data_IF_534436162348
#
_entry.id   IF_534436162348
#
_cell.length_a   1.000
_cell.length_b   1.000
_cell.length_c   1.000
_cell.angle_alpha   90.00
_cell.angle_beta   90.00
_cell.angle_gamma   90.00
#
_symmetry.space_group_name_H-M   'P 1'
#
loop_
_entity.id
_entity.type
_entity.pdbx_description
1 polymer ?
#
# COMPACT_ATOMS: atom_id res chain seq x y z
N UNK A 1 29.90 8.16 9.67
CA UNK A 1 30.09 8.84 8.57
C UNK A 1 29.10 7.88 7.70
N UNK A 2 27.88 8.00 7.74
CA UNK A 2 26.75 7.04 6.80
C UNK A 2 25.75 7.89 6.57
N UNK A 3 26.02 8.78 5.49
CA UNK A 3 25.47 9.29 4.21
C UNK A 3 26.30 9.70 3.33
N UNK A 4 26.21 9.04 2.13
CA UNK A 4 26.82 9.67 1.00
C UNK A 4 25.99 8.81 -0.19
N UNK A 5 24.94 8.54 -0.19
CA UNK A 5 24.38 8.29 -1.13
C UNK A 5 22.66 8.99 -0.82
N UNK A 6 22.94 9.99 -0.64
CA UNK A 6 21.35 10.83 -0.62
C UNK A 6 20.46 10.89 -2.01
N UNK A 7 19.01 9.89 -1.97
CA UNK A 7 18.63 10.43 -2.92
C UNK A 7 18.03 11.40 -3.04
N UNK A 8 18.75 12.58 -3.65
CA UNK A 8 18.55 13.94 -3.66
C UNK A 8 18.21 14.03 -5.32
N UNK A 9 16.87 13.95 -5.29
CA UNK A 9 16.54 14.63 -6.47
C UNK A 9 15.51 15.56 -6.40
N UNK A 10 16.27 16.49 -6.51
CA UNK A 10 15.52 17.95 -6.78
C UNK A 10 13.45 18.16 -6.83
N UNK A 11 13.05 16.79 -6.81
CA UNK A 11 11.50 16.98 -6.92
C UNK A 11 10.73 17.75 -5.86
N UNK A 12 9.84 18.89 -5.89
CA UNK A 12 9.26 19.33 -5.74
C UNK A 12 8.16 18.72 -6.51
N UNK A 13 7.14 17.65 -5.30
CA UNK A 13 5.75 17.25 -5.90
C UNK A 13 5.00 18.78 -6.03
N UNK A 14 4.87 19.80 -7.41
CA UNK A 14 3.66 20.38 -7.06
C UNK A 14 2.56 20.16 -7.65
N UNK A 15 1.77 19.76 -6.65
CA UNK A 15 0.35 19.65 -6.88
C UNK A 15 -0.07 21.09 -7.53
N UNK A 16 -0.68 21.42 -8.39
CA UNK A 16 -1.27 22.81 -8.88
C UNK A 16 -3.05 22.86 -8.30
N UNK A 17 -2.77 23.95 -7.62
CA UNK A 17 -4.11 23.64 -6.90
C UNK A 17 -5.39 24.19 -8.01
N UNK A 18 -6.59 23.45 -7.79
CA UNK A 18 -7.63 23.55 -7.59
C UNK A 18 -8.85 24.83 -8.84
N UNK A 19 -9.66 24.44 -9.34
CA UNK A 19 -10.85 24.95 -8.95
C UNK A 19 -12.04 24.10 -9.49
N UNK A 20 -13.31 23.51 -8.67
CA UNK A 20 -14.53 22.90 -9.11
C UNK A 20 -14.81 21.62 -9.86
N UNK A 21 -13.78 20.32 -9.06
CA UNK A 21 -13.46 19.02 -9.56
C UNK A 21 -14.81 17.99 -9.60
N UNK A 22 -15.97 18.76 -9.16
CA UNK A 22 -17.09 17.48 -9.50
C UNK A 22 -17.68 17.24 -10.58
N UNK A 23 -18.00 18.01 -11.34
CA UNK A 23 -18.66 17.94 -12.94
C UNK A 23 -17.48 17.01 -13.72
N UNK A 24 -16.24 17.78 -13.73
CA UNK A 24 -14.86 17.76 -14.80
C UNK A 24 -14.90 16.09 -14.05
N UNK A 25 -14.77 15.70 -13.25
CA UNK A 25 -14.02 14.25 -12.92
C UNK A 25 -15.01 13.34 -13.16
N UNK A 26 -16.30 13.70 -13.17
CA UNK A 26 -17.38 12.89 -13.79
C UNK A 26 -17.27 12.23 -15.54
N UNK A 27 -17.01 14.07 -16.60
CA UNK A 27 -17.01 13.83 -17.54
C UNK A 27 -15.89 12.75 -18.07
N UNK A 28 -14.61 12.81 -17.18
CA UNK A 28 -13.64 12.49 -16.98
C UNK A 28 -13.30 10.82 -17.18
N UNK A 29 -14.08 10.55 -16.33
CA UNK A 29 -14.76 9.07 -15.75
C UNK A 29 -15.67 8.84 -16.97
N UNK A 30 -16.58 9.19 -17.45
CA UNK A 30 -17.05 8.58 -18.85
C UNK A 30 -16.70 8.34 -19.78
N UNK A 31 -14.93 9.39 -20.21
CA UNK A 31 -14.39 8.20 -21.02
C UNK A 31 -12.89 7.67 -20.87
N UNK A 32 -13.40 7.35 -19.27
CA UNK A 32 -12.49 5.83 -19.02
C UNK A 32 -10.96 6.36 -18.44
N UNK A 33 -11.28 7.28 -18.11
CA UNK A 33 -9.43 7.86 -17.91
C UNK A 33 -8.47 7.32 -16.65
N UNK A 34 -9.46 6.87 -16.01
CA UNK A 34 -8.84 6.26 -14.64
C UNK A 34 -8.97 4.97 -14.76
N UNK A 35 -9.37 3.84 -15.86
CA UNK A 35 -9.16 2.98 -16.22
C UNK A 35 -8.08 2.17 -16.69
N UNK A 36 -7.46 1.22 -16.40
CA UNK A 36 -6.40 0.49 -16.97
C UNK A 36 -6.93 -0.29 -18.10
N UNK A 37 -6.17 0.45 -19.50
CA UNK A 37 -6.15 -0.58 -20.95
C UNK A 37 -5.07 -0.90 -21.01
N UNK A 38 -5.57 -2.24 -22.22
CA UNK A 38 -3.89 -2.70 -22.46
C UNK A 38 -3.23 -1.87 -23.41
N UNK A 39 -3.86 -0.96 -24.04
CA UNK A 39 -3.07 -0.55 -25.13
C UNK A 39 -3.22 0.71 -25.11
N UNK A 40 -2.82 1.69 -23.82
CA UNK A 40 -3.39 3.31 -23.78
C UNK A 40 -2.65 3.88 -25.24
N UNK A 41 -2.94 4.95 -25.07
CA UNK A 41 -2.21 5.99 -26.36
C UNK A 41 -1.00 6.83 -25.07
N UNK A 42 0.19 6.76 -25.77
CA UNK A 42 1.40 7.10 -25.15
C UNK A 42 2.17 7.68 -26.20
N UNK A 43 1.91 9.12 -26.02
CA UNK A 43 2.49 10.37 -26.48
C UNK A 43 4.02 10.54 -26.24
N UNK A 44 5.29 10.46 -27.10
CA UNK A 44 6.88 10.37 -26.22
C UNK A 44 7.34 11.77 -27.14
N UNK A 45 7.81 13.07 -25.79
CA UNK A 45 8.77 13.75 -26.40
C UNK A 45 10.34 13.44 -25.96
N UNK A 46 10.94 13.76 -26.52
CA UNK A 46 12.54 13.72 -26.36
C UNK A 46 13.12 15.02 -26.69
N UNK A 47 13.96 15.59 -25.89
CA UNK A 47 15.02 16.26 -26.29
C UNK A 47 16.05 16.03 -26.98
N UNK A 48 16.57 16.80 -27.86
CA UNK A 48 17.35 16.41 -29.19
C UNK A 48 18.69 15.45 -29.06
N UNK A 49 19.44 15.72 -27.42
CA UNK A 49 20.22 15.13 -27.14
C UNK A 49 20.26 14.11 -26.09
N UNK A 50 18.93 13.69 -26.00
CA UNK A 50 18.83 12.18 -25.77
C UNK A 50 19.24 10.69 -26.49
N UNK A 51 19.74 10.29 -25.30
CA UNK A 51 20.61 9.11 -26.42
C UNK A 51 19.55 8.22 -26.83
N UNK A 52 20.12 7.58 -27.83
CA UNK A 52 18.94 6.30 -27.86
C UNK A 52 18.62 5.17 -27.48
N UNK A 53 19.86 4.72 -26.16
CA UNK A 53 20.07 3.78 -24.94
C UNK A 53 18.77 4.24 -24.12
N UNK A 54 18.45 5.49 -23.72
CA UNK A 54 17.33 5.68 -22.62
C UNK A 54 16.08 5.61 -23.58
N UNK A 55 15.65 6.03 -25.11
CA UNK A 55 14.51 5.34 -25.56
C UNK A 55 14.01 4.15 -24.94
N UNK A 56 15.11 2.81 -25.78
CA UNK A 56 14.90 2.20 -25.31
C UNK A 56 14.56 1.69 -24.38
N UNK A 57 15.37 1.89 -23.13
CA UNK A 57 14.77 1.59 -21.61
C UNK A 57 13.86 2.50 -21.35
N UNK A 58 13.29 3.36 -21.63
CA UNK A 58 11.59 3.87 -21.53
C UNK A 58 10.66 3.00 -22.25
N UNK A 59 11.19 2.61 -23.18
CA UNK A 59 10.00 1.61 -23.83
C UNK A 59 10.50 0.34 -23.42
N UNK A 60 11.47 -0.12 -22.60
CA UNK A 60 11.25 -1.32 -21.95
C UNK A 60 10.60 -0.80 -20.32
N UNK A 61 10.31 -0.53 -19.80
CA UNK A 61 10.00 0.51 -19.01
C UNK A 61 8.46 0.37 -18.49
N UNK A 62 8.28 1.05 -19.97
CA UNK A 62 6.37 1.14 -19.94
C UNK A 62 6.12 -0.61 -19.99
N UNK A 63 6.72 -1.36 -21.74
CA UNK A 63 6.31 -2.30 -21.11
C UNK A 63 6.09 -3.29 -20.21
N UNK A 64 7.56 -3.35 -19.19
CA UNK A 64 7.45 -3.90 -18.04
C UNK A 64 6.61 -3.72 -17.08
N UNK A 65 6.03 -2.39 -16.99
CA UNK A 65 4.78 -1.82 -16.45
C UNK A 65 3.50 -2.34 -16.51
N UNK A 66 3.50 -2.59 -18.14
CA UNK A 66 2.21 -2.77 -18.78
C UNK A 66 1.88 -4.38 -17.94
N UNK A 67 2.91 -5.31 -18.40
CA UNK A 67 2.91 -6.86 -17.93
C UNK A 67 2.59 -6.61 -16.04
N UNK A 68 3.48 -6.23 -15.17
CA UNK A 68 3.15 -5.90 -13.85
C UNK A 68 1.68 -5.50 -13.97
N UNK A 69 1.38 -4.36 -14.08
CA UNK A 69 -0.43 -4.14 -13.90
C UNK A 69 -1.28 -4.01 -14.61
N UNK A 70 -1.07 -5.28 -15.58
CA UNK A 70 -2.02 -5.67 -16.49
C UNK A 70 -2.97 -4.76 -17.50
N UNK A 71 -1.68 -3.79 -17.64
CA UNK A 71 -2.13 -2.49 -19.18
C UNK A 71 -1.54 -1.19 -18.68
N UNK A 72 -2.09 0.05 -18.79
CA UNK A 72 -1.40 1.23 -18.11
C UNK A 72 -2.77 2.13 -18.61
N UNK A 73 -2.20 3.52 -18.54
CA UNK A 73 -3.51 4.38 -18.87
C UNK A 73 -2.77 5.84 -20.23
N UNK A 74 -3.72 6.18 -20.52
CA UNK A 74 -3.26 7.17 -22.08
C UNK A 74 -2.59 8.29 -21.13
N UNK A 75 -1.09 8.66 -21.47
CA UNK A 75 -0.25 9.84 -20.84
C UNK A 75 0.12 10.67 -22.07
N UNK A 76 0.70 11.80 -21.69
CA UNK A 76 2.16 11.74 -22.71
C UNK A 76 3.26 11.89 -21.42
N UNK A 77 5.14 11.99 -22.34
CA UNK A 77 6.22 12.07 -20.90
C UNK A 77 6.95 12.79 -22.11
N UNK A 78 7.74 13.73 -21.34
CA UNK A 78 8.73 14.61 -21.62
C UNK A 78 9.68 13.94 -21.14
N UNK A 79 10.98 13.79 -21.89
CA UNK A 79 12.30 13.60 -21.43
C UNK A 79 13.47 14.56 -22.36
N UNK A 80 13.74 15.05 -21.39
CA UNK A 80 14.82 15.87 -21.14
C UNK A 80 15.95 14.98 -20.98
N UNK A 81 17.32 15.93 -21.61
CA UNK A 81 18.41 15.36 -21.91
C UNK A 81 19.38 16.24 -21.23
N UNK A 82 20.93 16.86 -21.50
CA UNK A 82 21.70 17.28 -20.77
C UNK A 82 21.84 18.79 -20.54
N UNK A 83 21.21 19.34 -21.34
CA UNK A 83 21.60 21.02 -22.00
C UNK A 83 20.33 22.01 -21.82
N UNK A 84 19.95 22.88 -21.24
CA UNK A 84 19.50 23.47 -21.09
C UNK A 84 18.67 24.44 -23.05
N UNK A 85 20.17 24.08 -24.01
CA UNK A 85 19.53 24.55 -25.18
C UNK A 85 18.41 23.41 -26.07
N UNK A 86 18.57 22.39 -25.17
CA UNK A 86 18.18 21.39 -25.95
C UNK A 86 16.69 20.62 -25.38
N UNK A 87 16.52 21.26 -24.27
CA UNK A 87 15.12 20.97 -23.40
C UNK A 87 14.20 21.88 -23.56
N UNK A 88 14.75 23.40 -23.82
CA UNK A 88 13.84 24.75 -24.40
C UNK A 88 12.85 24.47 -25.45
N UNK A 89 13.35 23.65 -26.26
CA UNK A 89 11.67 23.51 -27.34
C UNK A 89 11.14 22.54 -26.40
N UNK A 90 11.55 21.56 -25.97
CA UNK A 90 10.39 20.87 -25.26
C UNK A 90 9.57 21.31 -24.00
N UNK A 91 9.99 22.51 -23.42
CA UNK A 91 9.74 22.90 -22.48
C UNK A 91 8.17 23.70 -23.35
N UNK A 92 8.68 24.43 -24.37
CA UNK A 92 7.91 25.23 -25.31
C UNK A 92 6.37 24.45 -25.67
N UNK A 93 6.53 23.49 -26.22
CA UNK A 93 5.68 22.00 -26.88
C UNK A 93 5.05 21.73 -25.74
N UNK A 94 5.44 21.71 -23.90
CA UNK A 94 5.18 21.33 -22.69
C UNK A 94 3.83 22.73 -22.85
N UNK A 95 4.40 23.66 -22.64
CA UNK A 95 4.01 24.98 -22.21
C UNK A 95 2.94 25.28 -23.46
N UNK A 96 2.51 24.59 -24.81
CA UNK A 96 1.41 24.65 -25.47
C UNK A 96 0.46 23.84 -25.52
N UNK A 97 0.74 22.64 -24.17
CA UNK A 97 -0.28 21.94 -24.39
C UNK A 97 -0.65 22.06 -22.74
N UNK A 98 0.02 22.56 -22.00
CA UNK A 98 -0.70 23.08 -20.78
C UNK A 98 -0.97 24.47 -20.38
N UNK A 99 -0.97 25.14 -21.48
CA UNK A 99 -1.14 26.78 -21.11
C UNK A 99 -0.43 27.45 -20.59
N UNK A 100 0.69 26.79 -19.22
CA UNK A 100 1.82 27.61 -19.10
C UNK A 100 2.92 27.08 -18.90
N UNK A 101 3.98 27.31 -18.70
CA UNK A 101 5.74 27.07 -18.47
C UNK A 101 5.79 25.91 -17.76
N UNK A 102 6.08 24.58 -17.45
CA UNK A 102 6.28 24.00 -16.84
C UNK A 102 7.61 24.18 -15.93
N UNK A 103 8.04 23.82 -14.23
CA UNK A 103 9.17 23.19 -14.39
C UNK A 103 10.04 22.33 -14.75
N UNK A 104 11.35 22.34 -14.65
CA UNK A 104 11.81 20.97 -14.51
C UNK A 104 11.57 20.26 -13.74
N UNK A 105 11.54 18.39 -13.78
CA UNK A 105 11.30 17.87 -12.22
C UNK A 105 9.28 17.71 -11.75
N UNK A 106 8.76 18.88 -12.72
CA UNK A 106 7.42 18.65 -12.19
C UNK A 106 6.44 17.55 -12.93
N UNK A 107 6.47 16.57 -12.15
CA UNK A 107 4.73 15.74 -12.29
C UNK A 107 3.48 16.80 -13.24
N UNK A 108 3.24 16.55 -14.23
CA UNK A 108 2.12 17.29 -14.18
C UNK A 108 0.76 16.63 -14.65
N UNK A 109 0.08 16.48 -13.61
CA UNK A 109 -1.69 16.40 -13.62
C UNK A 109 -1.99 17.47 -14.92
N UNK A 110 -2.55 17.60 -15.71
CA UNK A 110 -3.48 18.12 -16.84
C UNK A 110 -4.31 18.04 -16.94
N UNK A 111 -6.26 17.93 -16.12
CA UNK A 111 -7.29 18.08 -17.10
C UNK A 111 -7.18 19.71 -17.53
N UNK A 112 -7.59 19.92 -18.47
CA UNK A 112 -7.56 21.07 -19.34
C UNK A 112 -8.38 22.34 -18.51
N UNK A 113 -7.96 23.24 -17.78
CA UNK A 113 -8.31 24.01 -16.83
C UNK A 113 -9.70 24.80 -17.04
N UNK A 114 -10.47 24.73 -17.86
CA UNK A 114 -11.83 25.45 -18.08
C UNK A 114 -12.72 24.54 -18.36
N UNK A 115 -14.21 24.95 -18.59
CA UNK A 115 -15.36 23.49 -19.04
C UNK A 115 -15.82 24.01 -20.49
N UNK A 116 -14.63 24.59 -21.08
CA UNK A 116 -14.43 24.38 -22.73
C UNK A 116 -13.49 23.79 -23.08
N UNK A 117 -12.36 23.14 -22.92
CA UNK A 117 -11.39 23.24 -23.06
C UNK A 117 -10.48 21.55 -23.28
N UNK A 118 -10.97 21.82 -24.70
CA UNK A 118 -11.17 20.16 -25.67
C UNK A 118 -9.56 19.61 -25.25
N UNK A 119 -9.13 19.39 -24.05
CA UNK A 119 -7.83 18.51 -23.69
C UNK A 119 -8.28 17.26 -23.46
N UNK A 120 -7.81 15.95 -23.89
CA UNK A 120 -8.07 14.88 -23.55
C UNK A 120 -6.89 15.19 -22.24
N UNK A 121 -7.48 14.33 -21.31
CA UNK A 121 -6.86 13.80 -19.42
C UNK A 121 -5.24 13.69 -19.92
N UNK A 122 -4.23 14.19 -19.81
CA UNK A 122 -3.05 14.01 -20.02
C UNK A 122 -2.09 13.74 -18.76
N UNK A 123 -1.73 12.82 -18.36
CA UNK A 123 -0.54 12.59 -17.66
C UNK A 123 0.18 12.77 -18.19
N UNK A 124 1.46 14.17 -17.43
CA UNK A 124 2.82 14.36 -18.27
C UNK A 124 3.72 14.18 -17.00
N UNK A 125 4.64 13.39 -17.80
CA UNK A 125 6.30 13.05 -17.01
C UNK A 125 7.16 14.19 -17.49
N UNK A 126 7.65 14.81 -16.21
CA UNK A 126 9.05 15.12 -17.22
C UNK A 126 10.11 14.32 -16.70
N UNK A 127 11.19 13.42 -17.59
CA UNK A 127 12.16 12.55 -16.83
C UNK A 127 13.50 13.61 -16.87
N UNK A 128 13.82 14.33 -16.27
CA UNK A 128 15.22 15.01 -15.65
C UNK A 128 16.63 13.76 -16.14
N UNK A 129 17.62 14.55 -16.81
CA UNK A 129 18.48 14.21 -17.07
C UNK A 129 19.86 14.36 -15.89
N UNK A 130 19.66 13.25 -14.98
CA UNK A 130 20.09 13.79 -13.36
C UNK A 130 22.11 14.12 -13.60
N UNK A 131 22.66 14.70 -13.21
CA UNK A 131 24.00 15.16 -13.33
C UNK A 131 24.97 13.97 -12.70
N UNK A 132 24.44 12.80 -12.21
CA UNK A 132 24.79 11.78 -11.31
C UNK A 132 25.59 10.95 -12.71
N UNK A 133 26.42 10.43 -12.54
CA UNK A 133 27.08 9.49 -14.38
C UNK A 133 26.92 8.12 -13.63
N UNK A 134 26.15 7.51 -14.95
CA UNK A 134 25.56 6.06 -14.81
C UNK A 134 24.35 5.84 -15.59
N UNK A 135 23.93 4.97 -16.39
CA UNK A 135 22.97 4.49 -16.78
C UNK A 135 21.93 3.87 -16.10
N UNK A 136 22.44 3.07 -14.80
CA UNK A 136 21.80 2.65 -13.74
C UNK A 136 20.53 3.97 -13.03
N UNK A 137 21.58 4.87 -12.94
CA UNK A 137 20.64 6.01 -11.92
C UNK A 137 19.72 6.32 -13.19
N UNK A 138 20.11 6.73 -14.48
CA UNK A 138 18.78 7.00 -15.69
C UNK A 138 17.94 6.12 -15.21
N UNK A 139 18.25 4.25 -15.66
CA UNK A 139 16.98 3.96 -15.33
C UNK A 139 16.32 3.89 -14.35
N UNK A 140 16.57 3.98 -13.11
CA UNK A 140 16.03 3.70 -12.02
C UNK A 140 14.73 4.85 -11.89
N UNK A 141 15.69 6.10 -12.51
CA UNK A 141 14.39 7.37 -12.43
C UNK A 141 13.44 6.91 -13.31
N UNK A 142 13.82 6.12 -14.79
CA UNK A 142 12.64 6.01 -15.22
C UNK A 142 11.66 5.23 -14.83
N UNK A 143 11.91 4.34 -13.85
CA UNK A 143 11.14 3.51 -13.14
C UNK A 143 10.05 4.35 -12.14
N UNK A 144 11.08 5.05 -11.08
CA UNK A 144 10.48 6.07 -10.22
C UNK A 144 9.50 7.03 -10.83
N UNK A 145 10.16 7.48 -11.55
CA UNK A 145 8.98 8.49 -12.56
C UNK A 145 7.78 7.84 -13.24
N UNK A 146 8.01 6.74 -13.98
CA UNK A 146 6.61 6.28 -14.76
C UNK A 146 5.76 5.60 -13.71
N UNK A 147 6.36 5.42 -12.70
CA UNK A 147 5.40 4.93 -11.47
C UNK A 147 4.18 5.48 -10.90
N UNK A 148 4.82 6.69 -10.65
CA UNK A 148 3.98 8.10 -10.29
C UNK A 148 2.67 8.00 -11.78
N UNK A 149 2.50 7.45 -12.81
CA UNK A 149 1.58 7.27 -13.78
C UNK A 149 0.52 6.77 -13.19
N UNK A 150 1.04 5.42 -12.52
CA UNK A 150 -0.11 4.52 -11.88
C UNK A 150 -0.36 4.88 -10.52
N UNK A 151 0.13 5.70 -9.75
CA UNK A 151 -0.43 6.39 -8.28
C UNK A 151 -1.32 7.54 -8.58
N UNK A 152 -1.04 8.26 -9.44
CA UNK A 152 -1.76 9.96 -10.00
C UNK A 152 -2.74 9.22 -10.90
N UNK A 153 -3.01 8.39 -11.66
CA UNK A 153 -4.16 8.23 -12.98
C UNK A 153 -5.37 7.97 -12.11
N UNK A 154 -5.42 7.30 -10.99
CA UNK A 154 -6.72 7.48 -10.08
C UNK A 154 -7.16 8.59 -9.63
N UNK A 155 -6.32 9.42 -9.87
CA UNK A 155 -6.56 10.92 -8.68
C UNK A 155 -6.28 12.15 -9.49
N UNK A 156 -6.42 11.82 -11.09
CA UNK A 156 -6.33 12.93 -11.77
C UNK A 156 -6.25 14.64 -11.33
N UNK A 157 -7.84 14.82 -10.74
CA UNK A 157 -8.50 16.05 -10.51
C UNK A 157 -8.38 16.19 -8.96
N UNK A 158 -7.87 15.47 -8.57
CA UNK A 158 -7.47 15.51 -6.92
C UNK A 158 -8.62 16.26 -6.04
N UNK A 159 -9.78 15.75 -5.47
CA UNK A 159 -10.33 16.05 -4.75
C UNK A 159 -10.02 16.30 -3.51
N UNK A 160 -9.94 17.92 -2.68
CA UNK A 160 -9.47 17.73 -1.30
C UNK A 160 -9.07 16.50 -0.65
N UNK A 161 -9.86 16.41 -0.43
CA UNK A 161 -10.24 14.74 0.35
C UNK A 161 -9.37 14.02 -0.25
N UNK A 162 -8.95 13.32 -1.14
CA UNK A 162 -7.93 12.25 -1.44
C UNK A 162 -6.48 12.94 -1.98
N UNK A 163 -5.91 13.91 -1.30
CA UNK A 163 -4.80 14.23 -1.08
C UNK A 163 -3.74 13.22 -0.59
N UNK A 164 -2.92 12.80 -1.71
CA UNK A 164 -1.66 11.34 -0.89
C UNK A 164 -1.03 11.94 0.04
N UNK A 165 -0.64 10.68 0.78
CA UNK A 165 0.56 11.30 1.97
C UNK A 165 1.71 11.45 0.74
N UNK A 166 2.86 12.15 1.01
CA UNK A 166 3.71 12.57 0.50
C UNK A 166 4.79 11.26 0.56
N UNK A 167 4.99 10.54 2.05
CA UNK A 167 5.49 9.21 2.22
C UNK A 167 5.54 8.11 1.29
N UNK A 168 3.89 7.72 0.92
CA UNK A 168 3.47 7.03 0.49
C UNK A 168 3.54 6.69 -0.91
N UNK A 169 3.38 7.80 -1.77
CA UNK A 169 3.70 8.69 -2.91
C UNK A 169 5.03 7.72 -3.05
N UNK A 170 6.00 9.03 -2.56
CA UNK A 170 7.76 8.65 -3.08
C UNK A 170 8.45 7.57 -2.65
N UNK A 171 7.77 6.99 -1.12
CA UNK A 171 8.31 5.83 -0.91
C UNK A 171 7.70 4.40 -1.46
N UNK A 172 7.02 4.70 -2.36
CA UNK A 172 6.57 3.62 -3.02
C UNK A 172 7.45 3.10 -4.55
N UNK A 173 6.82 4.99 -5.00
CA UNK A 173 8.07 5.28 -6.44
C UNK A 173 9.57 4.58 -6.04
N UNK A 174 10.04 5.21 -5.17
CA UNK A 174 11.71 4.34 -4.67
C UNK A 174 11.38 2.80 -4.35
N UNK A 175 10.50 2.52 -3.80
CA UNK A 175 10.29 0.69 -3.47
C UNK A 175 10.41 0.36 -4.98
N UNK A 176 9.53 0.73 -5.76
CA UNK A 176 9.26 0.18 -7.29
C UNK A 176 10.79 0.25 -8.28
N UNK A 177 11.45 1.31 -7.67
CA UNK A 177 12.52 1.56 -8.51
C UNK A 177 13.88 0.93 -8.24
N UNK A 178 13.82 0.38 -6.63
CA UNK A 178 14.86 -0.64 -6.30
C UNK A 178 14.64 -1.84 -6.20
N UNK A 179 13.68 -2.00 -6.76
CA UNK A 179 12.85 -3.92 -7.06
C UNK A 179 13.31 -3.67 -8.40
N UNK A 180 12.69 -2.95 -9.28
CA UNK A 180 13.29 -3.05 -10.63
C UNK A 180 14.53 -2.71 -11.37
N UNK A 181 15.35 -2.11 -10.23
CA UNK A 181 16.62 -1.91 -11.44
C UNK A 181 17.64 -3.61 -10.60
N UNK A 182 17.01 -4.24 -9.32
CA UNK A 182 17.78 -5.08 -9.17
C UNK A 182 17.01 -6.51 -10.13
N UNK A 183 16.00 -6.46 -10.74
CA UNK A 183 15.45 -7.75 -11.46
C UNK A 183 15.94 -7.42 -13.06
N UNK A 184 16.23 -6.30 -13.42
CA UNK A 184 16.72 -6.49 -15.01
C UNK A 184 17.86 -7.23 -15.27
N UNK A 185 18.30 -7.43 -16.10
CA UNK A 185 19.06 -8.74 -16.42
C UNK A 185 20.70 -8.34 -16.73
N UNK A 186 20.61 -6.92 -17.27
CA UNK A 186 21.85 -6.08 -17.37
C UNK A 186 22.97 -5.95 -16.56
N UNK A 187 22.82 -6.66 -14.56
CA UNK A 187 23.89 -6.11 -14.37
C UNK A 187 24.61 -4.65 -13.84
N UNK A 188 23.50 -3.98 -13.01
CA UNK A 188 23.56 -3.03 -12.24
C UNK A 188 23.95 -2.71 -11.06
N UNK A 189 25.12 -3.24 -10.67
CA UNK A 189 25.23 -3.37 -9.24
C UNK A 189 25.18 -2.30 -8.04
N UNK A 190 25.02 -1.29 -8.89
CA UNK A 190 25.45 -0.10 -7.77
C UNK A 190 23.69 0.72 -6.87
N UNK A 191 22.91 0.10 -7.64
CA UNK A 191 21.38 0.38 -7.07
C UNK A 191 20.54 -0.64 -6.51
N UNK A 192 21.35 -1.77 -5.92
CA UNK A 192 20.36 -2.77 -5.16
C UNK A 192 20.43 -3.04 -4.16
N UNK A 193 19.02 -1.77 -3.64
CA UNK A 193 18.97 -2.14 -2.12
C UNK A 193 18.10 -3.33 -1.42
N UNK A 194 18.61 -3.63 -0.85
CA UNK A 194 18.28 -4.82 -0.27
C UNK A 194 17.12 -4.33 0.78
N UNK A 195 15.85 -4.90 0.47
CA UNK A 195 15.18 -4.03 1.01
C UNK A 195 14.47 -4.33 2.89
N UNK A 196 15.07 -5.76 2.57
CA UNK A 196 15.15 -5.96 4.92
C UNK A 196 16.63 -5.43 4.71
N UNK A 197 17.90 -5.00 4.19
CA UNK A 197 18.76 -3.98 4.50
C UNK A 197 18.36 -2.61 4.85
N UNK A 198 17.58 -1.72 3.72
CA UNK A 198 16.88 -0.77 3.78
C UNK A 198 15.45 -0.84 5.42
N UNK A 199 14.73 -1.74 5.79
CA UNK A 199 14.21 -1.85 6.75
C UNK A 199 14.81 -2.10 7.91
N UNK A 200 16.10 -2.53 7.66
CA UNK A 200 17.06 -2.45 9.08
C UNK A 200 18.03 -1.33 9.20
N UNK A 201 17.75 -0.27 8.02
CA UNK A 201 18.46 1.26 8.69
C UNK A 201 17.55 1.79 9.37
N UNK A 202 15.96 1.65 9.63
CA UNK A 202 15.13 1.86 10.53
C UNK A 202 15.90 2.22 11.40
N UNK A 203 16.55 0.94 12.35
CA UNK A 203 16.87 0.72 13.77
C UNK A 203 18.37 1.94 13.63
N UNK A 204 18.86 2.12 12.78
CA UNK A 204 20.38 2.86 12.76
C UNK A 204 19.72 4.53 13.10
N UNK A 205 18.48 4.80 12.00
CA UNK A 205 17.95 6.08 12.12
C UNK A 205 17.45 6.48 13.84
N UNK A 206 16.69 5.26 14.79
CA UNK A 206 16.30 5.42 15.75
C UNK A 206 17.76 5.77 16.57
N UNK A 207 18.35 4.74 15.91
CA UNK A 207 19.53 4.55 17.48
C UNK A 207 20.66 6.10 17.68
N UNK A 208 20.83 6.81 16.53
CA UNK A 208 21.01 7.96 16.32
C UNK A 208 19.78 8.63 16.82
N UNK A 209 19.04 8.99 16.52
CA UNK A 209 18.25 9.85 17.01
C UNK A 209 16.83 9.23 17.77
N UNK A 210 16.60 8.86 19.43
CA UNK A 210 15.78 8.10 19.50
C UNK A 210 14.56 8.92 20.42
N UNK A 211 14.82 10.27 20.19
CA UNK A 211 13.41 10.80 20.15
C UNK A 211 12.50 10.89 18.72
N UNK A 212 12.71 10.27 17.56
CA UNK A 212 12.18 10.50 16.51
C UNK A 212 11.30 9.82 16.54
N UNK A 213 10.18 10.38 15.91
CA UNK A 213 8.94 9.53 15.71
C UNK A 213 9.09 9.93 14.04
N UNK A 214 8.36 8.35 13.14
CA UNK A 214 7.88 8.89 11.94
C UNK A 214 6.79 9.21 11.99
N UNK A 215 6.22 10.26 10.68
CA UNK A 215 5.25 11.09 11.01
C UNK A 215 4.86 12.18 11.21
N UNK A 216 5.27 12.09 12.41
CA UNK A 216 5.39 13.75 12.94
C UNK A 216 6.42 14.72 12.88
N UNK A 217 7.22 14.13 12.80
CA UNK A 217 8.91 14.96 12.42
C UNK A 217 9.96 14.37 11.29
N UNK A 218 9.17 13.80 10.46
CA UNK A 218 9.77 12.46 9.30
C UNK A 218 10.61 14.16 8.36
N UNK A 219 9.31 15.24 8.16
CA UNK A 219 9.81 15.87 7.09
C UNK A 219 10.77 17.59 7.70
N UNK A 220 10.17 17.43 9.03
CA UNK A 220 10.96 18.70 9.79
C UNK A 220 12.40 18.77 10.83
N UNK A 221 13.00 16.79 11.09
CA UNK A 221 13.80 16.92 11.73
C UNK A 221 14.91 17.23 10.92
N UNK A 222 15.79 18.09 11.68
CA UNK A 222 17.20 18.57 10.81
C UNK A 222 17.89 17.28 10.42
N UNK A 223 18.15 16.62 11.76
CA UNK A 223 19.24 15.21 11.58
C UNK A 223 18.56 14.35 10.91
N UNK A 224 17.56 14.12 10.05
CA UNK A 224 16.80 12.92 9.51
C UNK A 224 16.17 13.29 7.78
N UNK A 225 16.23 14.79 7.55
CA UNK A 225 15.70 15.60 6.50
C UNK A 225 16.15 16.88 6.96
N UNK A 226 17.35 17.08 6.01
CA UNK A 226 17.78 18.99 6.35
C UNK A 226 17.19 19.60 5.30
N UNK A 227 17.59 20.29 5.69
CA UNK A 227 16.06 21.40 4.87
C UNK A 227 16.48 21.38 3.30
N UNK A 228 14.78 21.33 2.87
CA UNK A 228 14.72 21.15 1.43
C UNK A 228 15.41 19.73 0.76
N UNK A 229 15.38 18.93 1.56
CA UNK A 229 15.28 17.42 1.16
C UNK A 229 14.30 16.26 1.38
N UNK A 230 13.97 15.65 1.04
CA UNK A 230 13.12 14.60 1.26
C UNK A 230 13.85 13.23 1.52
N UNK A 231 13.52 12.63 2.80
CA UNK A 231 14.19 11.40 3.36
C UNK A 231 13.29 10.25 2.43
N UNK A 232 14.08 9.80 0.93
CA UNK A 232 13.25 8.91 0.00
C UNK A 232 13.27 7.66 0.95
N UNK A 233 14.81 7.07 1.85
CA UNK A 233 15.21 6.20 2.52
C UNK A 233 13.80 5.36 3.39
N UNK A 234 13.97 6.94 4.24
CA UNK A 234 12.54 6.61 5.42
C UNK A 234 11.22 6.26 4.79
N UNK A 235 11.22 6.81 3.95
CA UNK A 235 9.87 6.44 3.19
C UNK A 235 9.38 4.98 2.65
N UNK A 236 10.51 4.78 1.65
CA UNK A 236 10.49 3.91 1.05
C UNK A 236 10.88 2.58 2.24
N UNK A 237 11.50 2.58 2.95
CA UNK A 237 11.27 1.84 4.54
C UNK A 237 10.26 1.78 4.95
N UNK A 238 9.31 2.64 5.40
CA UNK A 238 7.99 2.59 5.48
C UNK A 238 7.45 1.94 5.28
N UNK A 239 6.97 1.93 3.57
CA UNK A 239 5.83 1.28 2.32
C UNK A 239 6.92 -0.06 3.01
N UNK A 240 8.06 -0.33 2.79
CA UNK A 240 8.81 -1.74 2.87
C UNK A 240 7.76 -2.29 4.49
N UNK A 241 8.05 -1.85 5.44
CA UNK A 241 6.76 -2.20 6.48
C UNK A 241 6.03 -2.50 6.02
N UNK A 242 5.23 -1.65 5.13
CA UNK A 242 3.93 -1.73 4.82
C UNK A 242 3.34 -3.28 4.16
N UNK A 243 4.53 -3.71 3.29
CA UNK A 243 4.56 -4.69 2.64
C UNK A 243 4.51 -5.97 3.41
N UNK A 244 5.53 -5.56 4.69
CA UNK A 244 5.37 -6.95 5.35
C UNK A 244 4.51 -6.82 6.56
N UNK A 245 3.72 -5.96 6.66
CA UNK A 245 2.18 -6.20 7.24
C UNK A 245 0.80 -6.57 6.34
N UNK A 246 1.14 -6.61 5.29
CA UNK A 246 0.15 -7.13 4.16
C UNK A 246 1.24 -7.89 2.93
N UNK A 247 1.57 -7.25 1.49
CA UNK A 247 2.18 -7.80 0.44
C UNK A 247 2.16 -6.56 -0.81
N UNK A 248 3.24 -6.87 -1.43
CA UNK A 248 3.04 -6.11 -2.71
C UNK A 248 2.02 -5.51 -3.29
N UNK A 249 1.21 -5.93 -3.94
CA UNK A 249 -0.03 -6.04 -4.43
C UNK A 249 -0.65 -5.32 -3.75
N UNK A 250 -0.99 -5.21 -2.76
CA UNK A 250 -1.89 -3.96 -1.53
C UNK A 250 -0.78 -2.74 -1.66
N UNK A 251 0.46 -3.00 -1.76
CA UNK A 251 1.03 -1.46 -1.10
C UNK A 251 1.05 -1.31 -2.34
N UNK A 252 1.45 -1.64 -3.62
CA UNK A 252 2.10 -1.23 -4.88
C UNK A 252 0.56 -1.31 -6.28
N UNK A 253 -0.28 -1.90 -6.22
CA UNK A 253 -0.92 -1.53 -7.00
C UNK A 253 -2.19 -0.26 -7.11
N UNK A 254 -2.41 0.14 -8.35
CA UNK A 254 -3.27 1.55 -8.52
C UNK A 254 -4.84 1.52 -7.62
N UNK A 255 -4.87 -0.14 -7.61
CA UNK A 255 -6.53 -0.22 -7.20
C UNK A 255 -7.13 0.31 -5.66
N UNK A 256 -6.31 0.62 -5.03
CA UNK A 256 -6.76 1.56 -3.66
C UNK A 256 -6.60 3.31 -3.92
N UNK A 257 -5.80 3.80 -5.14
CA UNK A 257 -5.49 5.07 -5.28
C UNK A 257 -7.32 5.50 -5.48
N UNK A 258 -7.92 4.55 -6.92
CA UNK A 258 -9.25 4.57 -7.27
C UNK A 258 -9.76 4.62 -5.92
N UNK A 259 -9.49 3.76 -5.07
CA UNK A 259 -10.68 3.81 -3.98
C UNK A 259 -10.72 5.64 -2.98
N UNK A 260 -9.55 6.00 -3.14
CA UNK A 260 -9.42 7.28 -2.35
C UNK A 260 -9.75 7.83 -3.30
N UNK A 261 -9.98 7.96 -4.58
CA UNK A 261 -10.93 9.61 -5.37
C UNK A 261 -12.14 9.54 -4.77
N UNK A 262 -13.00 8.39 -4.39
CA UNK A 262 -14.47 8.59 -4.04
C UNK A 262 -14.63 8.69 -2.77
N UNK A 263 -13.62 7.97 -1.59
CA UNK A 263 -13.99 8.02 -0.45
C UNK A 263 -12.96 9.07 0.46
N UNK A 264 -11.92 9.53 -0.13
CA UNK A 264 -10.92 10.50 0.40
C UNK A 264 -9.59 9.19 0.73
N UNK A 265 -8.43 10.19 1.01
CA UNK A 265 -7.27 9.04 0.99
C UNK A 265 -7.01 8.54 2.15
N UNK A 266 -7.23 9.41 3.54
CA UNK A 266 -7.27 8.74 4.90
C UNK A 266 -8.47 7.39 4.81
N UNK A 267 -9.66 7.54 4.74
CA UNK A 267 -10.53 6.74 5.03
C UNK A 267 -10.23 5.46 4.01
N UNK A 268 -9.90 5.48 2.90
CA UNK A 268 -9.58 4.46 1.95
C UNK A 268 -8.13 3.62 2.11
N UNK A 269 -6.96 4.61 2.68
CA UNK A 269 -5.96 4.15 3.42
C UNK A 269 -6.69 2.76 4.52
N UNK A 270 -7.49 3.38 5.68
CA UNK A 270 -7.69 2.69 6.68
C UNK A 270 -8.75 1.86 6.14
N UNK A 271 -9.39 1.45 5.28
CA UNK A 271 -9.91 0.21 4.06
C UNK A 271 -9.16 -0.51 3.66
N UNK A 272 -8.47 0.13 2.88
CA UNK A 272 -7.64 -0.91 2.18
C UNK A 272 -6.15 -1.66 2.95
N UNK A 273 -5.93 -0.76 4.25
CA UNK A 273 -4.87 -1.87 4.71
C UNK A 273 -5.12 -1.93 5.86
N UNK A 274 -6.83 -1.99 6.34
CA UNK A 274 -7.06 -2.58 7.81
C UNK A 274 -6.95 -1.54 8.78
N UNK A 275 -6.14 -0.13 8.78
CA UNK A 275 -4.94 0.17 9.66
C UNK A 275 -5.62 1.97 9.32
N UNK A 276 -5.50 2.62 10.49
CA UNK A 276 -5.75 3.98 10.30
C UNK A 276 -4.30 4.35 9.82
N UNK A 277 -3.81 5.75 9.14
CA UNK A 277 -2.20 6.46 9.17
C UNK A 277 -1.88 6.46 10.62
N UNK A 278 -2.73 6.77 11.95
CA UNK A 278 -2.06 6.65 13.15
C UNK A 278 -2.04 5.75 13.70
N UNK A 279 -2.57 4.54 13.55
CA UNK A 279 -2.03 2.65 13.97
C UNK A 279 -0.58 2.51 13.41
N UNK A 280 -1.02 2.70 11.95
CA UNK A 280 0.55 2.72 11.17
C UNK A 280 1.43 3.32 11.44
N UNK A 281 1.46 5.14 12.29
CA UNK A 281 2.62 5.11 12.58
C UNK A 281 3.19 4.71 14.14
N UNK A 282 1.97 4.62 14.71
CA UNK A 282 2.27 3.68 16.05
C UNK A 282 2.57 2.49 16.28
N UNK A 283 2.34 1.51 15.24
CA UNK A 283 3.05 0.37 15.10
C UNK A 283 3.99 0.09 14.27
N UNK A 284 4.96 1.27 13.45
CA UNK A 284 6.20 1.69 12.46
C UNK A 284 7.37 1.89 13.54
N UNK A 285 6.77 2.84 14.51
CA UNK A 285 7.40 3.34 15.63
C UNK A 285 7.75 2.44 16.46
N UNK A 286 6.41 1.83 16.91
CA UNK A 286 7.29 0.86 18.40
C UNK A 286 7.88 -0.31 17.15
N UNK A 287 8.04 -0.87 16.30
CA UNK A 287 8.69 -2.12 15.29
C UNK A 287 10.14 -1.05 15.33
N UNK A 288 10.91 -0.07 15.08
CA UNK A 288 11.91 0.41 15.01
C UNK A 288 12.55 0.65 15.83
N UNK A 289 11.60 1.11 17.60
CA UNK A 289 11.81 0.63 18.72
C UNK A 289 12.23 -0.47 19.64
N UNK A 290 11.59 -1.51 19.22
CA UNK A 290 11.36 -2.85 20.08
C UNK A 290 12.13 -3.60 19.67
N UNK A 291 12.68 -3.84 17.93
CA UNK A 291 13.00 -4.80 17.66
C UNK A 291 15.00 -4.42 17.53
N UNK A 292 15.33 -5.35 17.43
CA UNK A 292 17.04 -5.52 17.42
C UNK A 292 17.19 -5.22 15.75
N UNK A 293 18.79 -4.95 15.37
CA UNK A 293 18.65 -5.23 13.88
C UNK A 293 18.69 -6.71 13.45
N UNK A 294 19.22 -7.34 13.65
CA UNK A 294 19.29 -8.56 13.75
C UNK A 294 17.53 -9.44 13.27
N UNK A 295 17.03 -9.03 14.65
CA UNK A 295 15.37 -9.23 14.49
C UNK A 295 14.65 -8.82 13.06
N UNK A 296 14.81 -7.69 12.88
CA UNK A 296 14.19 -7.02 11.07
C UNK A 296 15.23 -7.65 10.39
N UNK A 297 16.17 -7.90 10.48
CA UNK A 297 16.83 -8.56 9.18
C UNK A 297 16.52 -10.27 8.96
N UNK A 298 15.85 -10.79 9.90
CA UNK A 298 15.36 -12.14 10.49
C UNK A 298 14.18 -12.18 10.08
N UNK A 299 13.45 -10.97 10.06
CA UNK A 299 11.77 -10.96 9.88
C UNK A 299 11.81 -11.78 8.40
N UNK A 300 12.81 -11.48 7.43
CA UNK A 300 12.98 -12.37 6.08
C UNK A 300 11.71 -12.20 5.34
N UNK A 301 11.55 -10.96 4.49
CA UNK A 301 10.86 -10.69 3.54
C UNK A 301 11.33 -12.31 2.60
N UNK A 302 10.80 -12.90 2.76
CA UNK A 302 10.82 -14.41 1.79
C UNK A 302 9.81 -13.77 0.73
N UNK A 303 10.62 -13.28 -0.45
CA UNK A 303 9.79 -13.16 -1.51
C UNK A 303 9.62 -11.86 -2.11
N UNK A 304 10.73 -10.77 -1.46
CA UNK A 304 11.15 -9.74 -1.89
C UNK A 304 12.11 -9.94 -3.52
N UNK A 305 11.06 -10.96 -4.25
CA UNK A 305 11.69 -10.81 -5.86
C UNK A 305 11.26 -10.30 -6.69
N UNK A 306 11.17 -9.20 -7.44
CA UNK A 306 10.55 -8.71 -8.93
C UNK A 306 10.83 -8.61 -9.77
N UNK A 307 11.62 -10.25 -9.73
CA UNK A 307 11.39 -11.04 -10.81
C UNK A 307 10.70 -12.15 -10.93
N UNK A 308 9.78 -12.80 -9.75
CA UNK A 308 8.74 -13.25 -9.97
C UNK A 308 7.48 -12.26 -10.54
N UNK A 309 7.65 -11.04 -10.15
CA UNK A 309 6.50 -10.41 -10.29
C UNK A 309 6.50 -9.90 -12.02
N UNK A 310 8.07 -9.44 -12.36
CA UNK A 310 7.94 -9.47 -14.05
C UNK A 310 8.42 -10.96 -14.97
N UNK A 311 8.10 -11.65 -14.19
CA UNK A 311 8.84 -12.77 -15.10
C UNK A 311 7.29 -13.04 -15.43
N UNK A 312 7.33 -14.16 -16.86
CA UNK A 312 5.93 -14.87 -17.12
C UNK A 312 5.25 -15.39 -16.14
N UNK A 313 3.85 -15.13 -15.85
CA UNK A 313 3.50 -15.16 -14.53
C UNK A 313 3.93 -17.31 -14.34
N UNK A 314 4.53 -17.24 -13.06
CA UNK A 314 4.74 -18.46 -13.18
C UNK A 314 3.51 -19.60 -12.29
N UNK A 315 2.87 -20.26 -13.21
CA UNK A 315 1.26 -20.74 -13.03
C UNK A 315 1.69 -21.93 -12.07
N UNK A 316 2.63 -22.44 -12.13
CA UNK A 316 3.27 -23.54 -11.77
C UNK A 316 2.68 -23.55 -10.10
N UNK A 317 1.82 -24.72 -9.60
CA UNK A 317 1.50 -24.63 -7.83
C UNK A 317 2.22 -25.77 -7.07
N UNK A 318 3.17 -25.26 -6.67
CA UNK A 318 4.53 -25.78 -5.75
C UNK A 318 4.41 -26.80 -4.93
N UNK A 319 3.28 -26.02 -4.07
CA UNK A 319 3.30 -27.40 -2.71
C UNK A 319 1.49 -27.90 -2.83
N UNK A 320 1.11 -27.44 -4.07
CA UNK A 320 -0.10 -28.25 -4.74
C UNK A 320 -1.82 -28.02 -3.83
N UNK A 321 -1.69 -26.91 -3.23
CA UNK A 321 -2.61 -26.81 -2.12
C UNK A 321 -4.05 -25.89 -3.18
N UNK A 322 -4.01 -25.13 -4.99
CA UNK A 322 -4.83 -24.74 -5.27
C UNK A 322 -4.59 -23.45 -5.57
N UNK A 323 -3.30 -22.65 -5.05
CA UNK A 323 -3.15 -21.65 -5.57
C UNK A 323 -1.93 -21.51 -6.15
N UNK A 324 -1.97 -20.82 -7.50
CA UNK A 324 -0.65 -20.40 -8.04
C UNK A 324 0.49 -19.74 -7.62
N UNK A 325 1.77 -20.43 -7.68
CA UNK A 325 2.93 -19.54 -7.19
C UNK A 325 2.78 -18.18 -7.81
N UNK A 326 2.22 -17.66 -8.68
CA UNK A 326 1.89 -15.61 -9.04
C UNK A 326 1.27 -15.98 -8.42
N UNK A 327 0.04 -16.31 -7.68
CA UNK A 327 -0.89 -15.78 -7.07
C UNK A 327 -0.81 -15.44 -6.06
N UNK A 328 0.11 -16.65 -4.95
CA UNK A 328 0.67 -16.56 -3.51
C UNK A 328 1.57 -15.59 -3.66
N UNK A 329 2.97 -15.47 -4.17
CA UNK A 329 3.99 -14.14 -3.68
C UNK A 329 2.76 -12.82 -4.31
N UNK A 330 2.40 -13.04 -5.44
CA UNK A 330 2.24 -11.23 -6.07
C UNK A 330 0.94 -11.14 -5.43
N UNK A 331 -0.26 -11.48 -5.21
CA UNK A 331 -1.66 -11.46 -4.47
C UNK A 331 -1.75 -10.99 -3.44
N UNK A 332 -1.15 -12.82 -2.66
CA UNK A 332 -1.85 -12.86 -1.29
C UNK A 332 -0.70 -12.86 -0.49
N UNK A 333 0.77 -12.87 -1.27
CA UNK A 333 1.97 -12.85 -0.04
C UNK A 333 2.34 -14.14 0.80
N UNK A 334 1.76 -14.94 0.41
CA UNK A 334 1.49 -16.61 0.77
C UNK A 334 3.35 -17.17 -0.07
N UNK A 335 3.23 -18.60 0.75
CA UNK A 335 4.43 -19.20 0.44
C UNK A 335 4.62 -20.51 -0.63
N UNK A 336 5.39 -20.50 -1.79
CA UNK A 336 5.44 -21.70 -2.62
C UNK A 336 5.72 -22.75 -2.10
N UNK A 337 5.83 -22.87 -0.85
CA UNK A 337 6.56 -23.89 -0.52
C UNK A 337 6.17 -24.74 0.76
N UNK A 338 4.74 -24.52 1.09
CA UNK A 338 3.63 -24.60 2.32
C UNK A 338 2.39 -24.09 1.89
N UNK A 339 1.50 -25.28 1.92
CA UNK A 339 0.28 -24.94 1.60
C UNK A 339 -0.70 -24.56 2.41
N UNK A 340 0.05 -23.79 3.79
CA UNK A 340 -0.74 -23.17 4.64
C UNK A 340 0.29 -22.57 5.18
N UNK A 341 0.03 -21.29 4.87
CA UNK A 341 1.86 -20.40 5.31
C UNK A 341 1.75 -19.84 6.60
N UNK A 342 -0.03 -18.97 7.08
CA UNK A 342 0.10 -18.64 8.07
C UNK A 342 0.11 -19.78 9.54
N UNK A 343 -0.08 -21.43 9.11
CA UNK A 343 0.05 -22.26 9.43
C UNK A 343 -1.52 -22.56 10.53
N UNK A 344 -2.51 -21.57 9.84
CA UNK A 344 -4.11 -21.86 11.00
C UNK A 344 -4.60 -22.82 11.01
N UNK A 345 -4.63 -23.56 9.65
CA UNK A 345 -5.20 -24.78 9.30
C UNK A 345 -5.99 -25.11 8.13
N UNK A 346 -6.22 -23.85 7.74
CA UNK A 346 -6.66 -23.70 6.20
C UNK A 346 -5.49 -24.00 5.11
N UNK A 347 -5.39 -24.30 4.03
CA UNK A 347 -4.59 -24.18 2.86
C UNK A 347 -5.10 -22.74 2.14
N UNK A 348 -3.41 -22.36 1.63
CA UNK A 348 -3.90 -20.73 1.25
C UNK A 348 -4.64 -20.69 0.17
N UNK A 349 -4.58 -21.48 -0.91
CA UNK A 349 -5.64 -21.65 -1.76
C UNK A 349 -7.24 -21.93 -1.72
N UNK A 350 -7.47 -22.40 -0.38
CA UNK A 350 -8.97 -22.61 0.40
C UNK A 350 -9.57 -21.12 1.07
N UNK A 351 -8.63 -20.62 1.84
CA UNK A 351 -8.87 -19.76 2.19
C UNK A 351 -9.42 -18.90 1.27
N UNK A 352 -8.15 -18.49 0.13
CA UNK A 352 -8.94 -17.55 -0.85
C UNK A 352 -9.97 -18.08 -1.81
N UNK A 353 -10.48 -19.24 -1.94
CA UNK A 353 -11.86 -20.08 -2.30
C UNK A 353 -13.28 -19.25 -0.95
N UNK A 354 -12.86 -19.41 0.07
CA UNK A 354 -13.62 -18.92 0.79
C UNK A 354 -13.80 -17.47 0.98
N UNK A 355 -12.71 -16.71 0.37
CA UNK A 355 -12.28 -14.98 0.64
C UNK A 355 -11.97 -15.05 2.19
N UNK A 356 -11.23 -15.83 2.58
CA UNK A 356 -10.57 -15.47 3.81
C UNK A 356 -8.74 -15.32 3.47
N UNK A 357 -8.05 -14.68 4.73
CA UNK A 357 -6.71 -14.24 4.38
C UNK A 357 -5.23 -14.78 4.34
N UNK A 358 -4.89 -15.44 3.37
CA UNK A 358 -3.83 -16.54 3.14
C UNK A 358 -2.85 -16.53 3.68
N UNK A 359 -2.50 -15.40 3.87
CA UNK A 359 -1.00 -15.15 4.37
C UNK A 359 -0.64 -14.75 6.50
N UNK A 360 -1.70 -14.65 6.75
CA UNK A 360 -2.40 -14.22 7.62
C UNK A 360 -2.36 -13.11 7.60
N UNK A 361 -3.35 -12.10 8.49
CA UNK A 361 -3.21 -10.71 9.15
C UNK A 361 -3.97 -10.57 10.01
N UNK A 362 -3.29 -10.89 11.26
CA UNK A 362 -4.09 -10.95 12.74
C UNK A 362 -3.69 -8.99 12.65
N UNK A 363 -5.23 -8.26 12.22
CA UNK A 363 -5.15 -7.58 13.34
C UNK A 363 -5.33 -7.87 14.93
N UNK A 364 -4.52 -7.85 15.59
CA UNK A 364 -5.05 -7.77 17.18
C UNK A 364 -6.10 -6.55 17.44
N UNK A 365 -7.39 -6.69 17.40
CA UNK A 365 -8.53 -5.84 18.13
C UNK A 365 -7.73 -4.71 18.94
N UNK A 366 -8.13 -3.89 18.09
CA UNK A 366 -7.90 -2.36 18.88
C UNK A 366 -8.05 -2.09 20.23
N UNK A 367 -7.01 -2.11 21.33
CA UNK A 367 -7.13 -2.17 22.83
C UNK A 367 -6.56 -3.90 23.01
N UNK A 368 -6.37 -4.79 22.76
CA UNK A 368 -6.31 -6.12 22.94
C UNK A 368 -5.12 -6.20 23.86
N UNK A 369 -4.84 -6.79 24.94
CA UNK A 369 -3.57 -7.07 25.38
C UNK A 369 -3.38 -8.20 25.24
N UNK A 370 -2.23 -8.87 25.15
CA UNK A 370 -1.37 -9.69 25.07
C UNK A 370 -1.92 -11.11 26.09
N UNK A 371 -2.22 -12.39 26.40
CA UNK A 371 -2.19 -13.02 27.56
C UNK A 371 -1.08 -14.14 27.44
N UNK A 372 -1.39 -15.38 26.27
CA UNK A 372 0.00 -16.09 26.18
C UNK A 372 -0.55 -16.95 25.01
N UNK A 373 0.30 -17.32 23.83
CA UNK A 373 0.03 -17.87 22.33
C UNK A 373 -0.80 -16.75 21.71
N UNK A 374 -1.87 -17.01 21.13
CA UNK A 374 -2.56 -16.73 19.89
C UNK A 374 -3.89 -16.03 21.35
N UNK A 375 -3.74 -15.90 22.68
CA UNK A 375 -5.38 -15.37 23.18
C UNK A 375 -4.71 -14.15 23.30
N UNK A 376 -5.42 -13.44 22.96
CA UNK A 376 -6.07 -11.65 24.06
C UNK A 376 -7.31 -11.58 24.54
N UNK A 377 -6.77 -10.24 25.29
CA UNK A 377 -7.69 -9.75 25.89
C UNK A 377 -8.01 -7.66 25.62
N UNK A 378 -9.68 -8.35 25.69
CA UNK A 378 -10.29 -6.71 25.02
C UNK A 378 -10.80 -6.68 26.60
N UNK A 379 -10.61 -5.45 27.01
CA UNK A 379 -11.68 -4.27 28.28
C UNK A 379 -13.25 -5.21 27.62
N UNK A 380 -13.68 -5.17 28.98
CA UNK A 380 -15.51 -5.97 28.70
C UNK A 380 -15.82 -6.86 27.70
N UNK A 381 -14.94 -7.06 26.93
CA UNK A 381 -14.99 -8.40 25.89
C UNK A 381 -14.81 -9.39 26.49
N UNK A 382 -13.32 -9.65 27.50
CA UNK A 382 -13.05 -10.86 27.82
C UNK A 382 -11.74 -11.49 26.69
N UNK A 383 -11.30 -12.57 26.93
CA UNK A 383 -10.51 -13.28 26.87
C UNK A 383 -10.58 -13.72 25.27
N UNK A 384 -9.88 -13.79 24.12
CA UNK A 384 -10.35 -14.85 22.63
C UNK A 384 -9.01 -15.23 22.32
N UNK A 385 -9.05 -15.94 21.39
CA UNK A 385 -8.11 -16.44 21.14
C UNK A 385 -8.16 -16.25 19.05
N UNK A 386 -7.08 -15.44 18.69
CA UNK A 386 -7.07 -15.11 17.44
C UNK A 386 -6.26 -15.90 16.33
N UNK A 387 -6.55 -16.95 15.85
CA UNK A 387 -5.86 -17.83 14.74
C UNK A 387 -6.32 -17.79 13.50
N UNK A 388 -7.66 -18.02 13.21
CA UNK A 388 -8.48 -18.00 12.16
C UNK A 388 -9.40 -16.77 11.25
N UNK A 389 -8.89 -15.60 11.48
CA UNK A 389 -9.67 -14.49 10.78
C UNK A 389 -10.57 -14.61 9.75
N UNK A 390 -11.71 -14.34 9.33
CA UNK A 390 -12.49 -13.29 10.47
C UNK A 390 -13.03 -14.13 12.10
N UNK A 391 -12.81 -15.59 11.59
CA UNK A 391 -13.26 -16.64 12.72
C UNK A 391 -12.34 -16.15 14.07
N UNK A 392 -12.90 -15.90 15.02
CA UNK A 392 -12.43 -15.65 16.80
C UNK A 392 -12.65 -16.84 17.72
N UNK A 393 -11.77 -17.29 18.71
CA UNK A 393 -12.52 -18.12 19.86
C UNK A 393 -12.56 -17.25 20.74
N UNK A 394 -13.85 -16.56 21.53
CA UNK A 394 -13.89 -16.51 22.64
C UNK A 394 -14.09 -17.20 24.18
N UNK A 395 -13.18 -17.02 24.75
CA UNK A 395 -12.89 -18.09 26.03
C UNK A 395 -14.53 -18.84 26.53
N UNK A 396 -15.47 -17.84 27.10
CA UNK A 396 -16.74 -18.32 27.70
C UNK A 396 -17.94 -17.91 26.39
N UNK A 397 -17.52 -17.75 25.35
CA UNK A 397 -19.23 -18.17 24.48
C UNK A 397 -18.90 -19.13 23.15
N UNK A 398 -16.81 -19.48 22.67
CA UNK A 398 -16.83 -20.39 21.76
C UNK A 398 -16.91 -19.03 20.43
N UNK A 399 -17.00 -19.92 19.47
CA UNK A 399 -16.68 -19.16 17.92
C UNK A 399 -17.60 -17.79 17.95
N UNK A 400 -17.24 -17.14 17.55
CA UNK A 400 -17.34 -15.75 16.93
C UNK A 400 -16.59 -15.22 15.33
N UNK A 401 -17.38 -14.97 14.38
CA UNK A 401 -17.02 -14.29 13.58
C UNK A 401 -17.23 -12.88 13.36
N UNK A 402 -16.08 -12.09 13.07
CA UNK A 402 -15.98 -10.54 12.66
C UNK A 402 -15.64 -10.04 11.56
N UNK A 403 -16.15 -9.78 10.51
CA UNK A 403 -16.24 -9.18 8.94
C UNK A 403 -14.89 -8.18 9.20
N UNK A 404 -15.39 -7.20 10.24
CA UNK A 404 -14.78 -6.18 10.25
C UNK A 404 -13.34 -6.33 10.80
N UNK A 405 -13.17 -7.42 11.28
CA UNK A 405 -11.32 -7.41 11.87
C UNK A 405 -11.59 -6.51 13.04
N UNK A 406 -12.46 -6.31 13.95
CA UNK A 406 -13.14 -5.91 14.98
C UNK A 406 -13.87 -6.37 15.76
N UNK A 407 -14.30 -5.91 17.42
CA UNK A 407 -15.79 -6.06 18.08
C UNK A 407 -16.62 -4.94 17.60
N UNK A 408 -16.59 -4.22 16.59
CA UNK A 408 -17.60 -3.00 16.37
C UNK A 408 -18.90 -3.75 15.48
N UNK A 409 -18.64 -5.11 15.00
CA UNK A 409 -19.89 -5.82 14.65
C UNK A 409 -19.68 -7.47 14.46
N UNK A 410 -20.03 -8.26 15.16
CA UNK A 410 -19.84 -9.92 15.11
C UNK A 410 -21.10 -10.76 15.91
N UNK A 411 -21.32 -12.02 15.33
CA UNK A 411 -22.07 -12.72 15.27
C UNK A 411 -21.22 -13.96 16.41
N UNK A 412 -21.87 -14.53 17.35
CA UNK A 412 -21.56 -15.96 17.99
C UNK A 412 -22.88 -16.91 16.75
N UNK A 413 -21.96 -17.78 16.50
CA UNK A 413 -22.68 -18.91 16.78
C UNK A 413 -22.72 -19.99 18.40
N UNK A 414 -24.33 -19.84 19.02
CA UNK A 414 -24.19 -20.80 19.96
C UNK A 414 -25.59 -22.09 19.69
N UNK A 415 -24.75 -23.09 20.17
CA UNK A 415 -25.51 -24.08 19.66
C UNK A 415 -26.97 -24.70 20.39
N UNK A 416 -27.45 -23.76 21.78
CA UNK A 416 -28.75 -23.38 22.07
C UNK A 416 -29.52 -22.23 21.47
N UNK A 417 -28.97 -21.51 20.89
CA UNK A 417 -29.48 -19.68 20.65
C UNK A 417 -29.36 -19.51 18.66
N UNK A 418 -28.76 -20.28 17.99
CA UNK A 418 -28.17 -20.24 16.63
C UNK A 418 -27.38 -18.81 16.75
N UNK A 419 -27.40 -18.57 15.60
CA UNK A 419 -26.92 -16.70 15.70
C UNK A 419 -27.38 -15.93 15.90
N UNK A 420 -25.97 -15.17 17.22
CA UNK A 420 -26.50 -14.38 17.90
C UNK A 420 -25.16 -12.79 17.88
N UNK A 421 -25.75 -11.68 18.16
CA UNK A 421 -25.56 -10.76 17.16
C UNK A 421 -25.23 -9.83 18.15
N UNK A 422 -23.83 -9.19 18.39
CA UNK A 422 -23.57 -7.80 19.34
C UNK A 422 -22.49 -6.98 18.86
N UNK A 423 -21.94 -5.96 19.40
CA UNK A 423 -20.94 -5.05 19.38
C UNK A 423 -20.41 -4.61 20.33
N UNK A 424 -19.24 -3.85 20.31
CA UNK A 424 -18.35 -3.24 20.89
C UNK A 424 -19.07 -2.28 22.16
N UNK A 425 -20.50 -1.65 21.79
CA UNK A 425 -21.24 -0.53 22.27
C UNK A 425 -22.23 -1.01 23.39
N UNK A 426 -22.97 -2.35 23.29
CA UNK A 426 -24.30 -3.09 23.89
C UNK A 426 -23.26 -4.43 24.44
N UNK A 427 -22.40 -5.11 23.98
CA UNK A 427 -21.70 -5.98 24.68
C UNK A 427 -21.43 -5.83 26.49
N UNK A 428 -22.23 -7.01 26.99
CA UNK A 428 -22.33 -7.95 27.03
C UNK A 428 -24.34 -8.23 26.28
N UNK A 429 -24.42 -7.46 25.90
CA UNK A 429 -26.19 -7.52 25.51
C UNK A 429 -25.81 -8.41 23.94
N UNK A 430 -26.89 -9.32 24.31
CA UNK A 430 -26.66 -10.09 22.51
C UNK A 430 -27.74 -10.49 22.02
N UNK A 431 -28.52 -9.98 21.13
CA UNK A 431 -29.79 -10.24 20.43
C UNK A 431 -29.08 -11.99 19.49
N UNK A 432 -30.53 -12.57 20.10
CA UNK A 432 -30.60 -14.25 19.25
C UNK A 432 -31.23 -13.74 18.10
N UNK A 433 -30.85 -13.84 17.00
CA UNK A 433 -31.81 -13.89 15.76
C UNK A 433 -32.95 -14.38 15.71
N UNK A 434 -33.20 -16.45 16.17
CA UNK A 434 -33.93 -17.22 15.59
C UNK A 434 -35.01 -16.94 16.30
N UNK A 435 -34.82 -16.40 17.75
CA UNK A 435 -35.90 -15.96 18.66
C UNK A 435 -36.51 -14.37 18.60
N UNK A 436 -35.58 -13.66 17.64
CA UNK A 436 -35.74 -11.73 18.06
C UNK A 436 -35.85 -11.63 19.43
N UNK A 437 -34.53 -12.12 20.19
CA UNK A 437 -35.00 -12.26 21.85
C UNK A 437 -33.35 -11.38 22.27
N UNK A 438 -33.15 -11.24 23.78
CA UNK A 438 -32.11 -10.48 23.85
C UNK A 438 -31.65 -11.14 25.13
N UNK A 439 -30.14 -11.52 25.06
CA UNK A 439 -29.80 -12.37 25.89
C UNK A 439 -28.37 -11.00 26.44
N UNK A 440 -28.33 -11.20 28.29
CA UNK A 440 -27.09 -10.91 28.87
C UNK A 440 -26.31 -11.77 29.11
N UNK A 441 -25.05 -11.95 28.51
CA UNK A 441 -23.60 -12.51 29.12
C UNK A 441 -23.08 -12.20 30.37
N UNK A 442 -23.12 -12.85 31.51
CA UNK A 442 -22.33 -12.87 32.67
C UNK A 442 -20.95 -13.06 32.54
N UNK A 443 -20.35 -12.66 32.63
CA UNK A 443 -19.07 -13.26 32.60
C UNK A 443 -18.29 -13.70 34.05
N UNK A 444 -18.95 -14.81 34.83
CA UNK A 444 -18.45 -15.30 36.48
C UNK A 444 -17.27 -15.75 36.47
N UNK A 445 -17.43 -17.25 37.90
CA UNK A 445 -17.04 -18.00 37.75
C UNK A 445 -17.64 -18.71 36.82
N UNK A 446 -18.70 -18.74 36.76
CA UNK A 446 -19.65 -19.64 35.96
C UNK A 446 -20.30 -18.66 34.93
N UNK A 447 -19.88 -19.01 33.12
CA UNK A 447 -20.42 -18.29 32.34
C UNK A 447 -21.47 -18.76 32.25
N UNK A 448 -22.67 -17.81 32.14
CA UNK A 448 -24.14 -18.05 32.53
C UNK A 448 -24.79 -17.07 31.47
N UNK A 449 -25.83 -16.82 30.76
CA UNK A 449 -26.87 -15.98 30.07
C UNK A 449 -28.28 -16.03 30.63
N UNK A 450 -28.37 -14.60 31.13
CA UNK A 450 -29.96 -14.47 31.13
C UNK A 450 -30.76 -13.97 29.83
N UNK A 451 -31.97 -14.44 29.80
CA UNK A 451 -32.55 -14.65 28.88
C UNK A 451 -34.00 -13.82 29.31
N UNK A 452 -34.08 -12.63 28.59
CA UNK A 452 -34.98 -11.46 28.88
C UNK A 452 -36.45 -11.89 28.82
N UNK A 453 -36.50 -12.40 27.11
CA UNK A 453 -37.83 -12.84 27.41
C UNK A 453 -38.64 -14.02 28.27
N UNK A 454 -37.74 -14.90 28.78
CA UNK A 454 -38.00 -15.97 29.27
C UNK A 454 -38.00 -15.81 31.00
N UNK A 455 -36.88 -14.42 31.60
CA UNK A 455 -36.48 -14.14 32.92
C UNK A 455 -36.21 -15.43 33.46
N UNK A 456 -35.09 -16.03 32.72
CA UNK A 456 -34.40 -17.14 33.29
C UNK A 456 -33.37 -16.94 33.33
N UNK A 457 -32.19 -17.33 34.01
CA UNK A 457 -30.59 -17.83 33.82
C UNK A 457 -30.48 -19.56 33.10
N UNK A 458 -29.06 -19.29 31.98
CA UNK A 458 -28.99 -20.24 31.43
C UNK A 458 -27.72 -20.93 31.37
N UNK A 459 -26.93 -21.80 31.75
CA UNK A 459 -25.03 -22.04 31.39
C UNK A 459 -25.02 -22.15 30.14
N UNK A 460 -23.54 -21.12 29.42
CA UNK A 460 -23.17 -21.51 28.14
C UNK A 460 -22.46 -22.95 28.13
N UNK A 461 -23.42 -24.01 27.39
CA UNK A 461 -22.80 -24.56 26.95
C UNK A 461 -21.65 -25.28 26.01
#
# INVERSE_FOLDING_TARGET
MIFNKLIVSSLFLILISRIAATEKGNDLKEIGWDQIVTNPSITKHFASDVEEIRKTDLEQVISDFHALFGGGYSHSIFVTGASSASYQPLLSTAASIFGYTPQLGSYLSSVGIDANDPKDPQFVIFIEKESMDGHEHQLAVFAHEYYHIYQNAPLLDQPESAEPYTWVMEGAAAMIETLYVKSTPNNYPYKQENLGDLLALTKDYYDQYPDFSFGTEQETHDGINPEGMQNYNLATVAMTYLCHLTNFRKVLWPDWYSLAYNNGFAPAFTEHFGMSKSQFYNNFNNFMRYNSKETIIEIEPKTYQLSYLLAEPDLDDNDSDGLNNYDEIVRYGTSISSADSDADGFSDGREVELGLNPSGTILSFDNSEYVAFNWKKLPDFGSYFEELSPWYYHQGMGWFYSSNLDISDFWFYLPDFGWCWSNNVIFPYIYEHSKENWLFFNQTSEDTFYRYGEKTWTPVN
#
